data_IF_865125603808
#
_entry.id   IF_865125603808
#
_cell.length_a   1.000
_cell.length_b   1.000
_cell.length_c   1.000
_cell.angle_alpha   90.00
_cell.angle_beta   90.00
_cell.angle_gamma   90.00
#
_symmetry.space_group_name_H-M   'P 1'
#
loop_
_entity.id
_entity.type
_entity.pdbx_description
1 polymer ?
#
# COMPACT_ATOMS: atom_id res chain seq x y z
N UNK A 1 12.67 7.57 -10.91
CA UNK A 1 11.17 7.87 -10.15
C UNK A 1 9.84 7.41 -10.30
N UNK A 2 9.16 7.27 -10.17
CA UNK A 2 7.90 6.51 -10.59
C UNK A 2 6.40 7.39 -10.46
N UNK A 3 6.19 7.78 -11.12
CA UNK A 3 4.86 8.38 -11.61
C UNK A 3 3.47 8.22 -11.49
N UNK A 4 3.27 8.14 -10.07
CA UNK A 4 1.59 7.35 -10.29
C UNK A 4 0.44 8.69 -10.78
N UNK A 5 -0.30 8.03 -11.47
CA UNK A 5 -0.95 9.20 -12.38
C UNK A 5 -2.53 8.76 -11.99
N UNK A 6 -3.16 9.62 -11.69
CA UNK A 6 -4.23 9.24 -11.81
C UNK A 6 -5.06 8.80 -13.22
N UNK A 7 -5.66 7.62 -13.13
CA UNK A 7 -6.62 6.95 -14.16
C UNK A 7 -8.19 7.34 -14.14
N UNK A 8 -8.57 8.77 -14.50
CA UNK A 8 -9.54 9.10 -14.74
C UNK A 8 -11.03 8.15 -15.31
N UNK A 9 -9.95 7.74 -16.75
CA UNK A 9 -10.85 7.01 -17.46
C UNK A 9 -11.52 5.69 -16.55
N UNK A 10 -10.84 4.80 -16.27
CA UNK A 10 -11.08 4.05 -14.94
C UNK A 10 -12.30 4.23 -14.28
N UNK A 11 -12.05 5.50 -13.92
CA UNK A 11 -13.52 6.56 -12.92
C UNK A 11 -14.59 6.65 -13.58
N UNK A 12 -14.86 6.20 -14.88
CA UNK A 12 -15.88 7.05 -16.32
C UNK A 12 -16.57 7.69 -15.52
N UNK A 13 -17.98 6.97 -15.34
CA UNK A 13 -19.20 7.51 -14.61
C UNK A 13 -18.89 8.17 -13.23
N UNK A 14 -17.94 8.02 -12.35
CA UNK A 14 -18.07 8.63 -11.02
C UNK A 14 -17.18 9.64 -10.85
N UNK A 15 -16.55 9.86 -12.29
CA UNK A 15 -15.74 11.11 -12.44
C UNK A 15 -16.78 12.65 -12.75
N UNK A 16 -17.71 12.26 -12.38
CA UNK A 16 -18.39 13.75 -13.01
C UNK A 16 -19.54 13.64 -11.85
N UNK A 17 -20.06 12.49 -10.77
CA UNK A 17 -21.01 12.21 -10.11
C UNK A 17 -20.78 12.44 -8.75
N UNK A 18 -19.10 12.71 -8.09
CA UNK A 18 -18.98 13.16 -6.82
C UNK A 18 -17.35 12.93 -6.44
N UNK A 19 -16.98 14.17 -5.44
CA UNK A 19 -15.65 13.90 -4.54
C UNK A 19 -14.93 12.90 -4.41
N UNK A 20 -15.25 11.41 -4.85
CA UNK A 20 -14.49 10.29 -4.27
C UNK A 20 -13.15 10.31 -4.85
N UNK A 21 -13.32 10.07 -6.10
CA UNK A 21 -11.51 10.35 -6.84
C UNK A 21 -10.37 11.39 -6.39
N UNK A 22 -10.99 12.38 -6.24
CA UNK A 22 -10.72 13.75 -5.71
C UNK A 22 -10.09 13.32 -3.92
N UNK A 23 -10.94 12.87 -3.65
CA UNK A 23 -11.29 12.73 -1.80
C UNK A 23 -9.67 11.61 -1.51
N UNK A 24 -9.91 10.68 -2.28
CA UNK A 24 -8.86 9.42 -2.04
C UNK A 24 -7.93 9.63 -2.35
N UNK A 25 -7.82 11.11 -3.85
CA UNK A 25 -6.11 11.55 -4.39
C UNK A 25 -5.89 12.61 -2.90
N UNK A 26 -5.99 13.60 -2.90
CA UNK A 26 -6.57 14.46 -1.19
C UNK A 26 -5.76 13.63 0.22
N UNK A 27 -6.47 12.66 0.67
CA UNK A 27 -6.19 11.69 1.64
C UNK A 27 -4.42 11.04 1.07
N UNK A 28 -4.80 10.44 -0.40
CA UNK A 28 -3.18 9.52 -0.10
C UNK A 28 -2.30 10.68 -0.04
N UNK A 29 -2.07 12.18 -0.68
CA UNK A 29 -0.84 13.59 -0.85
C UNK A 29 -1.21 13.37 1.12
N UNK A 30 -2.32 13.66 1.59
CA UNK A 30 -2.17 14.07 3.02
C UNK A 30 -1.11 13.21 4.14
N UNK A 31 -1.92 11.77 3.84
CA UNK A 31 -1.12 10.81 4.20
C UNK A 31 0.27 10.52 3.93
N UNK A 32 0.73 10.56 2.49
CA UNK A 32 2.23 10.51 2.27
C UNK A 32 2.77 11.58 2.89
N UNK A 33 2.42 13.17 2.98
CA UNK A 33 3.11 14.24 3.16
C UNK A 33 3.83 13.74 4.89
N UNK A 34 2.62 13.51 5.50
CA UNK A 34 3.02 12.88 7.34
C UNK A 34 3.66 11.83 7.34
N UNK A 35 3.78 10.41 6.38
CA UNK A 35 4.52 9.67 6.18
C UNK A 35 6.35 10.05 6.03
N UNK A 36 6.28 11.00 5.09
CA UNK A 36 7.40 11.59 4.61
C UNK A 36 8.09 12.15 5.60
N UNK A 37 7.44 12.81 6.74
CA UNK A 37 8.34 13.47 7.92
C UNK A 37 8.54 12.75 8.62
N UNK A 38 8.38 11.24 8.88
CA UNK A 38 8.86 9.90 9.67
C UNK A 38 9.56 8.90 8.42
N UNK A 39 10.16 8.43 8.01
CA UNK A 39 10.92 8.02 6.95
C UNK A 39 11.11 6.52 7.29
N UNK A 40 11.03 5.50 7.20
CA UNK A 40 10.90 4.46 7.02
C UNK A 40 11.33 3.28 6.02
N UNK A 41 12.90 2.96 6.19
CA UNK A 41 13.16 1.67 4.73
C UNK A 41 11.86 0.43 4.58
N UNK A 42 11.36 0.23 5.03
CA UNK A 42 10.19 -0.42 4.53
C UNK A 42 9.19 -0.09 4.27
N UNK A 43 8.72 1.30 3.58
CA UNK A 43 7.77 1.90 3.49
C UNK A 43 8.33 2.88 1.96
N UNK A 44 7.54 2.37 1.12
CA UNK A 44 7.80 3.06 -0.29
C UNK A 44 8.26 4.75 -0.17
N UNK A 45 9.32 5.09 -0.45
CA UNK A 45 9.30 6.78 -0.26
C UNK A 45 8.73 7.29 -1.12
N UNK A 46 8.21 8.59 -0.65
CA UNK A 46 7.18 9.54 -1.30
C UNK A 46 8.05 11.14 -1.42
N UNK A 47 8.24 11.01 -2.67
CA UNK A 47 9.07 12.42 -3.46
C UNK A 47 7.88 13.52 -3.66
N UNK A 48 6.94 13.92 -3.26
CA UNK A 48 5.89 14.82 -3.02
C UNK A 48 4.91 14.96 -4.62
N UNK A 49 4.37 16.00 -5.17
CA UNK A 49 3.57 15.66 -6.65
C UNK A 49 4.25 16.18 -7.24
N UNK A 50 3.98 16.28 -8.65
CA UNK A 50 4.16 16.97 -10.26
C UNK A 50 3.07 17.81 -9.87
N UNK A 51 3.37 19.03 -10.66
CA UNK A 51 2.39 20.11 -10.94
C UNK A 51 2.22 20.72 -12.34
N UNK A 52 1.19 20.49 -13.17
CA UNK A 52 1.69 21.27 -14.21
C UNK A 52 0.31 22.41 -14.16
N UNK A 53 0.14 23.33 -14.82
CA UNK A 53 -0.45 24.81 -15.01
C UNK A 53 -1.49 24.79 -13.42
N UNK A 54 -1.25 24.67 -12.57
CA UNK A 54 -1.41 24.49 -11.30
C UNK A 54 -2.28 23.25 -10.73
N UNK A 55 -2.36 22.55 -11.53
CA UNK A 55 -2.95 20.92 -11.58
C UNK A 55 -2.17 19.93 -10.62
N UNK A 56 -1.96 19.43 -9.78
CA UNK A 56 -1.41 18.08 -9.26
C UNK A 56 -1.61 16.91 -10.85
N UNK A 57 -0.86 16.70 -11.15
CA UNK A 57 -0.75 15.42 -12.37
C UNK A 57 -0.25 14.31 -11.64
N UNK A 58 0.60 14.00 -10.80
CA UNK A 58 1.05 12.77 -10.22
C UNK A 58 1.61 13.02 -9.02
N UNK A 59 1.92 11.98 -8.09
CA UNK A 59 2.39 11.92 -7.04
C UNK A 59 3.90 10.97 -7.48
N UNK A 60 4.84 11.31 -6.96
CA UNK A 60 5.97 10.70 -6.98
C UNK A 60 7.23 9.93 -6.30
N UNK A 61 7.04 8.88 -6.04
CA UNK A 61 7.31 7.71 -5.28
C UNK A 61 8.68 7.40 -6.44
N UNK A 62 9.51 6.79 -4.96
CA UNK A 62 11.21 5.71 -5.55
C UNK A 62 10.37 4.51 -6.83
N UNK A 63 11.14 4.50 -7.94
CA UNK A 63 11.11 3.62 -8.88
C UNK A 63 11.54 1.83 -8.51
N UNK A 64 10.84 1.34 -7.98
CA UNK A 64 10.58 -0.03 -7.32
C UNK A 64 10.42 -1.36 -8.81
N UNK A 65 11.45 -2.29 -8.56
CA UNK A 65 11.89 -2.97 -9.70
C UNK A 65 10.70 -3.99 -10.07
N UNK A 66 10.08 -4.57 -9.58
CA UNK A 66 7.94 -4.65 -9.72
C UNK A 66 8.01 -5.39 -8.35
N UNK A 67 6.31 -5.31 -8.02
CA UNK A 67 5.41 -6.06 -6.95
C UNK A 67 5.77 -7.34 -6.63
N UNK A 68 5.16 -7.54 -5.19
CA UNK A 68 5.64 -9.07 -4.88
C UNK A 68 4.83 -10.12 -5.56
N UNK A 69 3.86 -10.05 -5.67
CA UNK A 69 2.92 -10.78 -6.96
C UNK A 69 3.85 -11.05 -7.94
N UNK A 70 4.25 -9.75 -9.03
CA UNK A 70 5.31 -10.22 -10.16
C UNK A 70 6.27 -11.00 -9.56
N UNK A 71 6.67 -10.09 -8.16
CA UNK A 71 8.29 -11.02 -8.29
C UNK A 71 8.25 -12.34 -7.74
N UNK A 72 7.41 -13.05 -7.27
CA UNK A 72 7.09 -13.95 -7.25
C UNK A 72 6.13 -15.14 -7.74
N UNK A 73 5.73 -14.21 -8.87
CA UNK A 73 5.32 -15.21 -10.70
C UNK A 73 6.85 -15.35 -11.20
N UNK A 74 7.79 -14.59 -10.84
CA UNK A 74 8.90 -15.08 -11.82
C UNK A 74 10.12 -16.22 -11.13
N UNK A 75 8.93 -16.98 -10.05
CA UNK A 75 10.36 -17.69 -9.73
C UNK A 75 11.37 -17.41 -9.16
N UNK A 76 11.26 -15.99 -8.53
CA UNK A 76 12.02 -16.12 -7.61
C UNK A 76 12.43 -16.31 -6.54
N UNK A 77 13.69 -16.45 -5.89
CA UNK A 77 14.57 -17.01 -4.66
C UNK A 77 14.28 -16.23 -3.55
N UNK A 78 13.71 -16.09 -2.12
CA UNK A 78 14.28 -14.87 -1.03
C UNK A 78 13.82 -15.63 -0.10
N UNK A 79 14.00 -14.92 1.09
CA UNK A 79 13.82 -15.42 2.50
C UNK A 79 12.04 -15.10 2.85
N UNK A 80 11.08 -15.61 3.34
CA UNK A 80 9.92 -14.91 3.33
C UNK A 80 9.52 -14.55 4.91
N UNK A 81 10.59 -15.08 5.79
CA UNK A 81 10.34 -14.61 7.36
C UNK A 81 11.11 -13.55 7.06
N UNK A 82 12.30 -13.12 6.20
CA UNK A 82 12.60 -11.53 6.66
C UNK A 82 11.69 -10.24 5.93
N UNK A 83 10.90 -11.29 4.38
CA UNK A 83 9.47 -10.09 4.31
C UNK A 83 8.89 -10.11 5.06
N UNK A 84 8.50 -10.95 5.76
CA UNK A 84 7.57 -10.84 6.69
C UNK A 84 7.79 -10.14 7.88
N UNK A 85 9.17 -9.98 8.17
CA UNK A 85 9.58 -9.35 8.89
C UNK A 85 10.08 -7.86 9.00
N UNK A 86 10.29 -7.05 7.71
CA UNK A 86 9.82 -6.19 6.79
C UNK A 86 8.70 -5.43 6.92
N UNK A 87 7.73 -6.25 6.05
CA UNK A 87 6.15 -5.83 6.46
C UNK A 87 5.72 -5.29 7.58
N UNK A 88 5.70 -6.47 8.69
CA UNK A 88 5.60 -6.16 10.11
C UNK A 88 6.31 -5.10 10.49
N UNK A 89 7.30 -4.70 10.75
CA UNK A 89 8.45 -3.59 10.74
C UNK A 89 7.36 -1.95 9.85
N UNK A 90 7.27 -2.09 8.58
CA UNK A 90 6.19 -1.24 7.83
C UNK A 90 5.31 -0.84 8.94
N UNK A 91 4.58 -2.13 8.95
CA UNK A 91 2.73 -1.78 9.48
C UNK A 91 2.82 -1.38 11.05
N UNK A 92 3.91 -1.49 11.70
CA UNK A 92 4.01 -1.42 12.88
C UNK A 92 4.72 0.90 13.17
N UNK A 93 5.32 0.84 11.66
CA UNK A 93 5.44 2.41 11.88
C UNK A 93 4.78 3.18 11.81
N UNK A 94 3.75 3.01 10.42
CA UNK A 94 2.38 3.27 10.44
C UNK A 94 1.59 3.53 11.25
N UNK A 95 1.20 2.64 12.00
CA UNK A 95 0.69 2.31 12.98
C UNK A 95 0.79 3.42 14.45
N UNK A 96 2.22 3.59 14.30
CA UNK A 96 2.60 4.59 15.47
C UNK A 96 2.60 5.67 15.38
N UNK A 97 2.50 6.23 13.93
CA UNK A 97 1.69 7.54 13.49
C UNK A 97 0.65 7.54 13.45
N UNK A 98 -0.35 6.58 13.83
CA UNK A 98 -2.19 7.05 13.78
C UNK A 98 -2.44 6.66 12.89
N UNK A 99 -2.15 5.94 11.88
CA UNK A 99 -2.65 5.30 10.44
C UNK A 99 -2.81 3.72 10.22
N UNK A 100 -3.98 3.48 9.56
CA UNK A 100 -3.80 2.37 9.13
C UNK A 100 -4.01 2.04 7.55
N UNK A 101 -3.31 0.93 6.95
CA UNK A 101 -3.21 0.84 5.88
C UNK A 101 -4.45 0.38 5.19
N UNK A 102 -5.16 -0.72 5.94
CA UNK A 102 -6.67 -1.36 5.59
C UNK A 102 -6.44 -1.99 3.89
N UNK A 103 -5.29 -2.23 3.54
CA UNK A 103 -4.84 -2.79 2.05
C UNK A 103 -3.70 -3.43 1.91
N UNK A 104 -3.15 -4.50 3.12
CA UNK A 104 -1.91 -4.95 2.92
C UNK A 104 -2.14 -6.35 2.25
N UNK A 105 -1.65 -6.38 1.10
CA UNK A 105 -1.66 -7.66 0.24
C UNK A 105 -0.36 -7.77 -1.30
N UNK A 106 -0.20 -8.90 -1.66
CA UNK A 106 1.20 -8.94 -1.84
C UNK A 106 1.16 -7.77 -3.43
N UNK A 107 0.20 -7.01 -4.06
CA UNK A 107 0.36 -6.12 -5.17
C UNK A 107 0.98 -4.84 -4.18
N UNK A 108 0.45 -4.35 -3.10
CA UNK A 108 0.84 -3.38 -2.72
C UNK A 108 1.96 -3.29 -1.65
N UNK A 109 3.40 -4.33 -2.36
CA UNK A 109 4.44 -4.42 -1.64
C UNK A 109 5.71 -4.34 -2.67
N UNK A 110 6.06 -3.57 -2.50
CA UNK A 110 7.52 -3.37 -3.73
C UNK A 110 8.35 -4.12 -3.38
N UNK A 111 8.96 -4.54 -4.39
CA UNK A 111 10.35 -5.39 -4.21
C UNK A 111 11.57 -4.08 -5.10
N UNK A 112 12.53 -4.09 -3.95
CA UNK A 112 14.23 -3.30 -4.41
C UNK A 112 15.09 -4.61 -4.54
N UNK A 113 15.34 -4.90 -5.75
CA UNK A 113 16.24 -5.78 -5.78
C UNK A 113 17.56 -5.32 -6.11
N UNK A 114 17.87 -4.14 -6.30
CA UNK A 114 19.29 -3.45 -6.24
C UNK A 114 20.07 -3.58 -5.15
N UNK A 115 19.58 -4.14 -4.25
CA UNK A 115 20.30 -4.51 -3.18
C UNK A 115 19.98 -5.98 -2.16
N UNK A 116 21.03 -6.23 -1.83
CA UNK A 116 21.16 -7.89 -1.43
C UNK A 116 21.11 -7.69 0.26
N UNK A 117 20.68 -8.61 1.05
CA UNK A 117 19.22 -9.22 0.03
C UNK A 117 18.50 -8.46 -0.08
N UNK A 118 17.63 -8.85 -0.79
CA UNK A 118 16.27 -7.87 -1.85
C UNK A 118 15.37 -7.42 -0.62
N UNK A 119 15.43 -5.83 -0.93
CA UNK A 119 14.40 -5.19 0.34
C UNK A 119 13.11 -5.05 0.13
N UNK A 120 12.21 -5.50 0.74
CA UNK A 120 10.35 -5.13 0.55
C UNK A 120 9.89 -3.66 1.25
N UNK A 121 9.25 -3.21 0.18
CA UNK A 121 8.70 -1.71 0.70
C UNK A 121 7.36 -1.85 0.92
N UNK A 122 6.22 -1.52 2.06
CA UNK A 122 4.70 -1.57 1.76
C UNK A 122 4.71 -0.27 0.77
N UNK A 123 3.61 -0.04 0.18
CA UNK A 123 3.05 1.21 -0.25
C UNK A 123 1.84 1.17 -1.05
N UNK A 124 1.29 2.11 -1.59
CA UNK A 124 -0.12 2.45 -2.05
C UNK A 124 -1.20 2.79 -0.90
N UNK A 125 -0.74 3.95 -0.16
CA UNK A 125 -1.78 4.57 0.71
C UNK A 125 -2.88 4.81 0.05
N UNK A 126 -3.33 4.95 -0.32
CA UNK A 126 -5.13 5.46 -1.02
C UNK A 126 -6.05 5.01 -0.42
N UNK A 127 -6.27 3.62 -0.07
CA UNK A 127 -6.84 3.29 1.19
C UNK A 127 -6.70 3.57 2.38
N UNK A 128 -5.42 4.04 3.15
CA UNK A 128 -5.24 4.09 4.03
C UNK A 128 -5.62 5.58 4.78
N UNK A 129 -6.19 5.43 6.01
CA UNK A 129 -7.15 5.63 6.78
C UNK A 129 -6.41 6.15 8.00
N UNK A 130 -6.52 7.21 9.11
CA UNK A 130 -6.43 7.25 10.27
C UNK A 130 -7.11 6.35 11.49
N UNK A 131 -6.45 5.50 12.11
CA UNK A 131 -7.02 4.79 13.71
C UNK A 131 -8.62 5.42 13.89
N UNK A 132 -9.39 4.66 14.00
CA UNK A 132 -10.70 4.87 14.41
C UNK A 132 -11.45 5.83 13.14
N UNK A 133 -11.15 5.99 12.13
CA UNK A 133 -11.82 6.58 10.99
C UNK A 133 -12.43 5.94 10.53
N UNK A 134 -14.03 6.70 9.80
CA UNK A 134 -14.72 5.89 8.75
C UNK A 134 -14.20 4.94 7.68
N UNK A 135 -14.56 3.89 7.79
CA UNK A 135 -13.73 3.55 5.83
C UNK A 135 -15.04 4.08 4.93
N UNK A 136 -14.19 5.15 4.41
CA UNK A 136 -14.67 6.06 3.03
C UNK A 136 -14.17 5.63 1.55
N UNK A 137 -15.15 5.62 0.51
CA UNK A 137 -14.46 5.90 -0.39
C UNK A 137 -13.48 4.59 -1.65
N UNK A 138 -12.64 4.07 -0.49
CA UNK A 138 -12.11 3.30 -1.03
C UNK A 138 -11.14 2.42 0.62
N UNK A 139 -11.50 1.13 0.79
CA UNK A 139 -10.88 0.32 1.68
C UNK A 139 -11.22 -1.56 1.19
N UNK A 140 -9.73 -1.83 1.49
CA UNK A 140 -9.51 -3.42 1.31
C UNK A 140 -9.84 -4.22 -0.47
N UNK A 141 -9.02 -5.39 -0.31
CA UNK A 141 -9.53 -5.58 -1.55
C UNK A 141 -9.91 -7.26 -0.96
N UNK A 142 -10.91 -7.27 -2.00
CA UNK A 142 -11.92 -8.90 -1.16
C UNK A 142 -10.57 -9.76 -1.78
N UNK A 143 -10.61 -11.24 -0.90
CA UNK A 143 -9.67 -12.22 -0.54
C UNK A 143 -8.66 -11.59 0.29
N UNK A 144 -8.05 -10.64 0.38
CA UNK A 144 -7.49 -9.94 1.10
C UNK A 144 -7.65 -9.24 2.98
N UNK A 145 -9.25 -8.76 2.99
CA UNK A 145 -9.81 -8.22 3.98
C UNK A 145 -10.64 -9.77 5.01
N UNK A 146 -10.70 -9.08 6.08
CA UNK A 146 -11.28 -9.76 6.82
C UNK A 146 -12.85 -9.04 6.68
N UNK A 147 -13.86 -9.67 6.79
CA UNK A 147 -15.52 -9.15 6.13
C UNK A 147 -15.89 -9.03 8.09
N UNK A 148 -15.57 -9.58 8.64
CA UNK A 148 -15.92 -8.97 9.99
C UNK A 148 -15.27 -8.05 10.64
N UNK A 149 -14.40 -7.50 10.23
CA UNK A 149 -13.11 -6.36 10.86
C UNK A 149 -13.99 -5.11 9.61
N UNK A 150 -14.33 -5.21 8.34
CA UNK A 150 -15.00 -4.40 7.82
C UNK A 150 -16.37 -4.05 7.81
N UNK A 151 -17.23 -5.13 8.51
CA UNK A 151 -18.43 -4.59 8.97
C UNK A 151 -18.50 -3.96 10.28
N UNK A 152 -17.03 -3.17 10.80
CA UNK A 152 -17.09 -2.45 11.82
C UNK A 152 -17.08 -0.92 11.29
N UNK A 153 -16.97 -0.37 9.94
CA UNK A 153 -16.80 -0.09 8.89
C UNK A 153 -16.16 1.66 9.58
N UNK A 154 -15.09 1.07 10.39
CA UNK A 154 -13.76 1.84 11.13
C UNK A 154 -12.81 1.33 10.40
N UNK A 155 -11.42 2.07 10.18
CA UNK A 155 -10.64 1.53 10.24
C UNK A 155 -9.42 1.23 11.63
N UNK A 156 -9.01 0.29 11.74
CA UNK A 156 -8.51 -0.64 12.58
C UNK A 156 -7.43 -1.63 12.55
N UNK A 157 -6.58 -1.62 13.32
CA UNK A 157 -5.10 -1.71 12.84
C UNK A 157 -5.08 -3.18 13.35
N UNK A 158 -6.22 -3.88 13.40
CA UNK A 158 -6.65 -5.36 13.29
C UNK A 158 -6.42 -5.52 11.80
N UNK A 159 -7.10 -5.35 11.12
CA UNK A 159 -7.27 -4.80 9.53
C UNK A 159 -5.59 -5.13 8.51
N UNK A 160 -4.69 -4.76 8.72
CA UNK A 160 -3.12 -4.30 8.33
C UNK A 160 -2.86 -6.30 8.88
N UNK A 161 -3.17 -6.38 10.41
CA UNK A 161 -2.37 -7.49 11.20
C UNK A 161 -3.47 -8.68 10.20
N UNK A 162 -4.44 -8.69 9.55
CA UNK A 162 -5.37 -9.54 8.87
C UNK A 162 -4.52 -9.66 7.32
N UNK A 163 -3.90 -8.70 6.97
CA UNK A 163 -3.86 -8.79 5.65
C UNK A 163 -2.31 -9.44 5.43
N UNK A 164 -1.34 -8.91 6.59
CA UNK A 164 0.01 -9.84 6.90
C UNK A 164 -0.11 -10.96 7.03
N UNK A 165 -1.28 -11.57 7.50
CA UNK A 165 -1.34 -13.32 7.75
C UNK A 165 -1.71 -13.69 6.28
N UNK A 166 -2.85 -12.67 6.02
CA UNK A 166 -3.22 -13.23 4.11
C UNK A 166 -1.84 -12.99 3.03
N UNK A 167 -1.09 -12.47 3.64
CA UNK A 167 0.04 -12.11 2.57
C UNK A 167 0.79 -13.51 3.22
N UNK A 168 1.32 -13.75 4.26
CA UNK A 168 1.98 -15.43 4.66
C UNK A 168 1.34 -16.64 4.35
N UNK A 169 0.16 -16.59 4.37
CA UNK A 169 -0.79 -17.87 3.97
C UNK A 169 -0.57 -18.08 2.44
N UNK A 170 -0.74 -16.58 1.13
CA UNK A 170 -0.55 -16.75 0.05
C UNK A 170 0.53 -17.03 -0.24
N UNK A 171 1.91 -16.70 0.58
CA UNK A 171 2.96 -17.35 0.65
C UNK A 171 3.74 -18.52 0.51
N UNK A 172 2.93 -19.49 1.54
CA UNK A 172 2.80 -20.52 1.61
C UNK A 172 2.16 -21.66 0.22
N UNK A 173 1.28 -21.24 -0.26
CA UNK A 173 0.87 -21.45 -1.62
C UNK A 173 1.18 -21.38 -3.02
N UNK A 174 2.72 -20.18 -2.99
CA UNK A 174 3.77 -19.89 -4.16
C UNK A 174 4.74 -20.50 -3.25
N UNK A 175 4.91 -21.91 -2.02
CA UNK A 175 6.02 -22.22 -2.55
C UNK A 175 7.18 -21.21 -1.78
N UNK A 176 6.54 -20.80 -0.42
CA UNK A 176 7.26 -20.26 0.89
C UNK A 176 8.70 -20.05 0.08
N UNK A 177 8.91 -18.44 -0.32
CA UNK A 177 9.95 -18.52 -1.27
C UNK A 177 10.59 -19.26 -2.12
N UNK A 178 10.37 -20.42 -1.99
CA UNK A 178 11.21 -20.97 -3.45
C UNK A 178 9.73 -21.94 -4.45
N UNK A 179 9.21 -21.08 -5.00
CA UNK A 179 7.62 -20.85 -6.01
C UNK A 179 8.16 -21.98 -7.24
#
# INVERSE_FOLDING_TARGET
LFKKRFDYLRWGPYLFTGTAPYVITQREIENNESIRAHPHPNICAYHGVEVTKGFVTALIFTKYNCDLSTYVARGAHFDPVNLLSQLKAAITHIHALGFVHVDVKAENVFVDTSVQPARFVLGDFDSMHKEGEALQYKWGTPAWRDEELTEREVAVKEMDWYGLRMVEKWLRGKGWGRP
#
